data_IF_360301564163
#
_entry.id   IF_360301564163
#
_cell.length_a   1.000
_cell.length_b   1.000
_cell.length_c   1.000
_cell.angle_alpha   90.00
_cell.angle_beta   90.00
_cell.angle_gamma   90.00
#
_symmetry.space_group_name_H-M   'P 1'
#
loop_
_entity.id
_entity.type
_entity.pdbx_description
1 polymer ?
#
# COMPACT_ATOMS: atom_id res chain seq x y z
N UNK A 1 10.72 -10.04 19.23
CA UNK A 1 9.50 -9.23 19.16
C UNK A 1 9.40 -9.56 17.46
N UNK A 2 10.31 -8.32 16.98
CA UNK A 2 10.32 -7.90 15.15
C UNK A 2 10.45 -8.93 14.45
N UNK A 3 10.94 -9.94 14.92
CA UNK A 3 11.52 -11.27 13.78
C UNK A 3 10.35 -11.89 12.96
N UNK A 4 9.23 -12.09 13.96
CA UNK A 4 8.01 -13.06 13.52
C UNK A 4 6.86 -11.63 12.79
N UNK A 5 7.12 -10.98 13.85
CA UNK A 5 5.84 -9.41 13.09
C UNK A 5 6.57 -9.12 11.29
N UNK A 6 8.20 -8.76 11.20
CA UNK A 6 8.48 -8.68 9.83
C UNK A 6 8.04 -9.35 9.11
N UNK A 7 8.59 -10.87 9.11
CA UNK A 7 8.35 -12.34 8.53
C UNK A 7 6.72 -11.95 8.07
N UNK A 8 5.67 -12.11 8.87
CA UNK A 8 4.12 -12.07 8.30
C UNK A 8 3.79 -10.82 7.62
N UNK A 9 4.22 -9.55 8.03
CA UNK A 9 3.79 -8.30 7.25
C UNK A 9 5.10 -8.93 5.37
N UNK A 10 6.14 -9.10 5.50
CA UNK A 10 6.64 -9.23 4.62
C UNK A 10 6.33 -10.59 3.40
N UNK A 11 5.58 -11.57 4.16
CA UNK A 11 4.86 -12.24 3.55
C UNK A 11 3.78 -11.87 2.90
N UNK A 12 2.49 -11.16 3.57
CA UNK A 12 1.49 -10.29 3.23
C UNK A 12 1.95 -9.58 2.12
N UNK A 13 2.44 -8.46 2.31
CA UNK A 13 3.28 -7.59 1.32
C UNK A 13 3.49 -8.30 -0.05
N UNK A 14 4.33 -9.54 0.07
CA UNK A 14 4.81 -9.69 -1.36
C UNK A 14 3.36 -10.64 -2.07
N UNK A 15 3.00 -11.19 -1.08
CA UNK A 15 0.86 -11.75 -1.91
C UNK A 15 0.24 -10.20 -2.23
N UNK A 16 0.21 -9.11 -1.97
CA UNK A 16 -0.23 -8.06 -2.11
C UNK A 16 0.49 -7.24 -3.15
N UNK A 17 1.63 -7.72 -3.78
CA UNK A 17 2.35 -6.93 -4.43
C UNK A 17 2.14 -7.81 -5.97
N UNK A 18 1.67 -9.18 -5.91
CA UNK A 18 0.71 -10.31 -7.15
C UNK A 18 0.00 -9.29 -7.85
N UNK A 19 0.34 -9.62 -9.26
CA UNK A 19 -0.22 -8.74 -10.33
C UNK A 19 -2.19 -8.68 -10.76
N UNK A 20 -2.58 -9.98 -10.22
CA UNK A 20 -3.77 -10.84 -10.51
C UNK A 20 -4.20 -10.74 -9.28
N UNK A 21 -4.42 -9.96 -7.72
CA UNK A 21 -4.62 -10.37 -7.03
C UNK A 21 -6.26 -10.02 -6.93
N UNK A 22 -7.49 -10.61 -6.22
CA UNK A 22 -8.44 -10.14 -6.48
C UNK A 22 -8.47 -9.30 -4.84
N UNK A 23 -9.54 -8.24 -4.90
CA UNK A 23 -9.53 -7.16 -3.70
C UNK A 23 -10.20 -7.79 -2.72
N UNK A 24 -11.23 -8.51 -2.64
CA UNK A 24 -11.13 -9.63 -1.46
C UNK A 24 -10.15 -10.12 -1.06
N UNK A 25 -9.32 -10.73 -1.97
CA UNK A 25 -8.15 -11.55 -1.02
C UNK A 25 -7.04 -10.22 -0.61
N UNK A 26 -7.29 -9.31 -1.21
CA UNK A 26 -6.59 -7.96 -0.34
C UNK A 26 -7.22 -7.66 0.47
N UNK A 27 -8.11 -7.43 1.36
CA UNK A 27 -9.28 -7.11 2.11
C UNK A 27 -9.08 -8.12 3.40
N UNK A 28 -8.72 -9.71 2.59
CA UNK A 28 -8.66 -10.61 3.63
C UNK A 28 -7.53 -10.85 4.26
N UNK A 29 -6.77 -10.41 3.35
CA UNK A 29 -4.90 -10.73 3.92
C UNK A 29 -4.92 -9.50 4.66
N UNK A 30 -5.24 -8.33 4.45
CA UNK A 30 -5.20 -7.14 5.65
C UNK A 30 -6.12 -7.47 6.68
N UNK A 31 -6.99 -8.29 7.12
CA UNK A 31 -7.99 -8.60 8.05
C UNK A 31 -7.33 -9.76 8.78
N UNK A 32 -6.71 -10.84 8.32
CA UNK A 32 -5.99 -11.72 8.77
C UNK A 32 -4.63 -11.45 9.66
N UNK A 33 -3.73 -10.20 9.17
CA UNK A 33 -2.77 -9.90 9.23
C UNK A 33 -3.02 -8.77 10.67
N UNK A 34 -4.06 -8.28 10.62
CA UNK A 34 -4.48 -7.55 11.62
C UNK A 34 -4.72 -8.39 13.12
N UNK A 35 -5.70 -9.47 12.58
CA UNK A 35 -6.07 -10.37 13.73
C UNK A 35 -4.30 -11.09 14.28
N UNK A 36 -3.83 -11.47 13.62
CA UNK A 36 -2.20 -11.79 13.80
C UNK A 36 -1.10 -10.94 14.71
N UNK A 37 -1.90 -9.24 14.48
CA UNK A 37 -1.39 -8.62 15.34
C UNK A 37 -1.51 -8.32 16.54
N UNK A 38 -2.92 -8.27 16.37
CA UNK A 38 -4.19 -8.46 18.13
C UNK A 38 -3.60 -9.73 19.09
N UNK A 39 -3.28 -10.66 18.29
CA UNK A 39 -3.04 -12.08 19.39
C UNK A 39 -1.69 -11.70 19.29
N UNK A 40 -1.00 -11.38 18.96
CA UNK A 40 0.63 -10.53 19.30
C UNK A 40 0.74 -10.15 20.24
N UNK A 41 -0.37 -9.29 21.15
CA UNK A 41 -0.35 -8.32 22.32
C UNK A 41 -0.78 -8.98 23.44
N UNK A 42 -1.18 -10.51 23.29
CA UNK A 42 -1.34 -11.34 24.39
C UNK A 42 -0.32 -11.99 25.00
N UNK A 43 1.05 -11.87 23.45
CA UNK A 43 2.47 -12.94 24.54
C UNK A 43 3.19 -12.01 24.89
N UNK A 44 3.21 -11.17 25.35
CA UNK A 44 3.95 -10.33 26.00
C UNK A 44 4.92 -10.57 26.76
N UNK A 45 4.43 -12.24 27.74
CA UNK A 45 5.16 -12.53 28.68
C UNK A 45 6.54 -13.74 27.99
N UNK A 46 6.04 -14.37 26.80
CA UNK A 46 6.93 -15.19 26.18
C UNK A 46 8.05 -14.39 25.39
N UNK A 47 8.11 -13.39 24.98
CA UNK A 47 8.88 -12.79 24.50
C UNK A 47 9.54 -11.59 25.58
N UNK A 48 9.13 -11.68 26.83
CA UNK A 48 9.70 -11.05 27.86
C UNK A 48 10.80 -12.09 28.08
N UNK A 49 10.38 -13.52 28.37
CA UNK A 49 11.43 -14.65 28.83
C UNK A 49 12.20 -15.09 27.72
N UNK A 50 12.06 -14.70 26.92
CA UNK A 50 12.58 -14.68 25.44
C UNK A 50 14.40 -13.60 25.37
N UNK A 51 13.89 -12.38 25.71
CA UNK A 51 14.23 -11.31 26.32
C UNK A 51 15.46 -11.54 27.21
N UNK A 52 14.75 -12.33 28.33
CA UNK A 52 15.92 -12.41 29.68
C UNK A 52 16.91 -13.31 28.75
N UNK A 53 16.13 -14.30 28.56
CA UNK A 53 17.28 -15.47 28.20
C UNK A 53 18.31 -14.88 27.09
N UNK A 54 18.23 -14.29 26.26
CA UNK A 54 19.50 -13.64 25.55
C UNK A 54 20.13 -12.34 26.03
N UNK A 55 19.55 -11.71 26.93
CA UNK A 55 20.84 -10.67 27.36
C UNK A 55 21.29 -10.77 29.04
N UNK A 56 20.73 -12.05 29.15
CA UNK A 56 21.44 -12.13 30.48
C UNK A 56 21.29 -11.52 31.77
N UNK A 57 20.18 -10.28 31.77
CA UNK A 57 19.89 -9.55 32.53
C UNK A 57 18.64 -9.56 32.66
N UNK A 58 18.68 -9.12 34.25
CA UNK A 58 16.79 -9.45 34.86
C UNK A 58 16.50 -7.80 35.26
N UNK A 59 17.66 -7.10 35.44
CA UNK A 59 16.73 -5.79 35.44
C UNK A 59 16.62 -4.57 34.51
N UNK A 60 15.45 -4.21 34.08
CA UNK A 60 15.50 -2.92 33.41
C UNK A 60 16.38 -2.24 33.21
N UNK A 61 16.77 -1.03 32.27
CA UNK A 61 18.13 -0.17 32.79
C UNK A 61 17.50 1.28 33.47
N UNK A 62 15.93 1.29 33.44
CA UNK A 62 15.01 2.28 34.11
C UNK A 62 15.46 1.97 35.72
N UNK A 63 15.38 0.62 35.72
CA UNK A 63 15.56 0.28 37.44
C UNK A 63 16.48 0.75 38.16
N UNK A 64 15.83 1.44 39.44
CA UNK A 64 17.08 2.59 40.13
C UNK A 64 16.96 3.70 39.37
N UNK A 65 16.77 3.85 38.05
CA UNK A 65 16.30 5.69 38.36
C UNK A 65 15.52 6.45 39.08
N UNK A 66 16.44 7.57 39.34
CA UNK A 66 15.18 8.40 40.55
C UNK A 66 13.91 8.88 39.43
N UNK A 67 12.54 8.77 40.26
CA UNK A 67 11.70 9.01 39.28
C UNK A 67 11.03 10.40 39.81
N UNK A 68 11.08 11.31 39.13
CA UNK A 68 11.21 12.60 39.78
C UNK A 68 9.52 13.13 40.09
N UNK A 69 9.07 12.63 41.12
CA UNK A 69 7.48 13.36 42.14
C UNK A 69 7.38 14.76 41.92
N UNK A 70 6.06 15.31 40.50
CA UNK A 70 5.81 16.50 40.81
C UNK A 70 5.61 16.93 42.91
N UNK A 71 5.68 18.28 42.90
CA UNK A 71 5.12 18.74 44.39
C UNK A 71 3.64 18.92 44.19
N UNK A 72 2.98 18.17 45.11
CA UNK A 72 1.29 18.41 44.99
C UNK A 72 1.33 20.10 45.77
N UNK A 73 0.18 20.23 45.57
CA UNK A 73 -0.75 21.29 46.42
C UNK A 73 -1.98 20.71 47.33
N UNK A 74 -1.62 21.37 48.36
CA UNK A 74 -2.78 20.77 49.37
C UNK A 74 -4.13 19.94 49.31
N UNK A 75 -5.18 20.81 47.76
CA UNK A 75 -6.40 20.33 47.43
C UNK A 75 -5.96 19.62 46.38
N UNK A 76 -5.37 19.32 45.82
CA UNK A 76 -5.40 17.96 44.95
C UNK A 76 -5.52 16.62 45.55
N UNK A 77 -6.94 16.28 45.36
CA UNK A 77 -7.04 14.80 45.58
C UNK A 77 -6.27 14.13 44.57
N UNK A 78 -5.82 12.94 44.92
CA UNK A 78 -4.89 11.54 44.45
C UNK A 78 -5.47 11.25 43.05
N UNK A 79 -4.29 11.80 41.94
CA UNK A 79 -4.62 11.30 40.77
C UNK A 79 -4.10 10.40 41.10
N UNK A 80 -4.46 9.05 40.52
CA UNK A 80 -4.06 7.85 40.49
C UNK A 80 -2.99 7.99 39.20
N UNK A 81 -1.72 8.16 39.53
CA UNK A 81 -0.85 8.56 38.76
C UNK A 81 0.06 6.86 38.90
N UNK A 82 -0.32 5.41 38.90
CA UNK A 82 0.12 4.81 38.65
C UNK A 82 0.98 4.27 38.44
N UNK A 83 2.35 4.52 39.16
CA UNK A 83 3.80 4.62 38.75
C UNK A 83 3.88 3.07 38.21
N UNK A 84 3.97 2.87 36.77
CA UNK A 84 4.24 1.06 36.34
C UNK A 84 5.58 1.40 36.42
N UNK A 85 6.16 0.53 36.91
CA UNK A 85 7.62 0.18 37.68
C UNK A 85 7.63 -1.21 36.74
N UNK A 86 9.12 -1.58 36.45
CA UNK A 86 9.94 -2.71 35.57
C UNK A 86 9.18 -3.19 34.52
N UNK A 87 8.63 -4.41 34.70
CA UNK A 87 7.97 -4.82 33.66
C UNK A 87 7.03 -4.73 32.68
N UNK A 88 5.97 -3.85 33.80
CA UNK A 88 4.82 -2.99 33.75
C UNK A 88 5.19 -2.33 32.78
N UNK A 89 6.04 -1.33 33.07
CA UNK A 89 6.39 -0.30 32.46
C UNK A 89 6.41 -0.70 30.72
N UNK A 90 7.52 -1.78 30.58
CA UNK A 90 7.82 -2.06 29.40
C UNK A 90 6.38 -2.61 28.29
N UNK A 91 5.81 -3.14 29.62
CA UNK A 91 4.46 -3.25 28.51
C UNK A 91 3.13 -2.52 28.15
N UNK A 92 3.07 -1.86 28.99
CA UNK A 92 2.18 -0.53 28.38
C UNK A 92 2.86 0.46 27.88
N UNK A 93 4.32 0.74 28.45
CA UNK A 93 4.86 2.07 27.39
C UNK A 93 5.37 1.97 26.11
N UNK A 94 5.74 1.01 25.83
CA UNK A 94 6.76 0.27 24.40
C UNK A 94 5.99 -0.74 23.94
N UNK A 95 5.79 -2.00 24.64
CA UNK A 95 4.98 -2.78 23.88
C UNK A 95 3.82 -2.97 23.67
N UNK A 96 1.96 -2.37 24.07
CA UNK A 96 1.41 -1.60 23.01
C UNK A 96 1.02 -0.76 22.49
N UNK A 97 2.19 0.50 23.04
CA UNK A 97 1.94 1.01 22.23
C UNK A 97 2.46 1.31 20.22
N UNK A 98 3.48 0.28 20.90
CA UNK A 98 3.79 -0.31 19.42
C UNK A 98 2.89 -1.35 18.82
N UNK A 99 2.10 -2.20 18.99
CA UNK A 99 1.40 -3.31 18.79
C UNK A 99 0.09 -2.54 18.13
N UNK A 100 -0.42 -1.66 19.17
CA UNK A 100 -1.50 -0.72 18.89
C UNK A 100 -1.16 0.07 17.91
N UNK A 101 -0.17 0.85 17.58
CA UNK A 101 -0.31 1.44 16.55
C UNK A 101 0.04 0.56 15.30
N UNK A 102 0.52 -0.43 15.45
CA UNK A 102 0.60 -1.38 14.04
C UNK A 102 -1.06 -1.46 13.94
N UNK A 103 -1.89 -1.77 14.48
CA UNK A 103 -3.11 -1.97 14.48
C UNK A 103 -3.75 -1.24 13.44
N UNK A 104 -3.90 0.00 14.31
CA UNK A 104 -4.46 1.48 13.79
C UNK A 104 -3.91 1.42 12.47
N UNK A 105 -2.84 1.38 12.25
CA UNK A 105 -1.83 2.03 10.58
C UNK A 105 -2.53 0.53 9.86
N UNK A 106 -3.14 -0.72 10.37
CA UNK A 106 -3.52 -1.77 9.75
C UNK A 106 -4.78 -1.58 9.59
N UNK A 107 -5.59 -1.02 10.37
CA UNK A 107 -7.09 -0.81 9.83
C UNK A 107 -7.25 0.22 9.37
N UNK A 108 -6.68 1.25 9.13
CA UNK A 108 -6.28 2.51 7.95
C UNK A 108 -6.43 2.14 6.92
N UNK A 109 -5.46 1.65 6.62
CA UNK A 109 -5.11 0.51 4.96
C UNK A 109 -6.01 -0.20 4.74
N UNK A 110 -6.79 -0.99 5.91
CA UNK A 110 -8.00 -1.74 5.42
C UNK A 110 -8.81 -1.67 5.17
N UNK A 111 -9.30 -0.31 5.31
CA UNK A 111 -10.44 0.73 5.07
C UNK A 111 -10.49 1.16 4.03
N UNK A 112 -9.42 1.45 3.70
CA UNK A 112 -9.39 1.73 2.06
C UNK A 112 -9.36 1.61 1.15
N UNK A 113 -8.90 -0.02 1.23
CA UNK A 113 -8.67 -1.02 0.32
C UNK A 113 -10.57 -1.82 0.15
N UNK A 114 -11.55 -1.58 1.20
CA UNK A 114 -12.35 -2.16 2.01
C UNK A 114 -13.77 -1.28 0.66
N UNK A 115 -13.30 -0.02 1.25
CA UNK A 115 -13.81 1.07 0.30
C UNK A 115 -13.54 0.82 -1.16
N UNK A 116 -12.35 0.95 -1.59
CA UNK A 116 -12.51 0.76 -3.22
C UNK A 116 -12.88 -0.88 -3.42
N UNK A 117 -13.01 -1.94 -2.43
CA UNK A 117 -13.75 -3.22 -2.95
C UNK A 117 -15.46 -2.80 -3.22
N UNK A 118 -16.30 -2.28 -1.74
CA UNK A 118 -16.82 -2.02 -2.49
C UNK A 118 -17.33 -1.01 -3.55
N UNK A 119 -16.88 -0.18 -4.24
CA UNK A 119 -17.42 0.28 -5.22
C UNK A 119 -17.11 0.00 -6.33
N UNK A 120 -16.19 -0.90 -6.27
CA UNK A 120 -15.72 -1.68 -7.90
C UNK A 120 -15.58 -3.08 -7.72
N UNK A 121 -15.69 -3.56 -6.62
CA UNK A 121 -15.08 -5.06 -6.49
C UNK A 121 -16.55 -5.78 -7.62
N UNK A 122 -17.69 -5.39 -7.56
CA UNK A 122 -18.87 -5.90 -8.19
C UNK A 122 -18.47 -5.94 -9.76
N UNK A 123 -17.72 -5.44 -10.58
CA UNK A 123 -17.13 -5.57 -11.66
C UNK A 123 -17.03 -6.94 -12.07
N UNK A 124 -15.90 -7.48 -11.25
CA UNK A 124 -15.50 -8.69 -11.41
C UNK A 124 -16.30 -9.64 -11.61
N UNK A 125 -17.59 -9.25 -10.80
CA UNK A 125 -18.55 -10.49 -10.07
C UNK A 125 -19.69 -10.43 -10.50
N UNK A 126 -19.87 -9.46 -11.89
CA UNK A 126 -21.17 -9.10 -12.95
C UNK A 126 -21.94 -10.75 -13.01
N UNK A 127 -21.67 -11.68 -13.34
CA UNK A 127 -22.14 -12.86 -13.68
C UNK A 127 -23.10 -13.66 -12.61
N UNK A 128 -22.38 -13.11 -10.93
CA UNK A 128 -23.24 -13.65 -9.85
C UNK A 128 -24.10 -12.47 -9.24
N UNK A 129 -24.35 -11.48 -9.71
CA UNK A 129 -24.91 -10.55 -9.09
C UNK A 129 -26.66 -10.27 -10.24
N UNK A 130 -27.63 -9.99 -9.25
CA UNK A 130 -28.90 -9.99 -9.96
C UNK A 130 -28.65 -8.45 -10.98
N UNK A 131 -29.77 -8.11 -11.72
CA UNK A 131 -29.89 -7.15 -13.19
C UNK A 131 -29.58 -5.42 -11.90
N UNK A 132 -30.96 -5.54 -10.23
CA UNK A 132 -31.35 -4.68 -10.18
C UNK A 132 -30.05 -3.99 -8.89
N UNK A 133 -29.30 -4.90 -8.31
CA UNK A 133 -27.81 -5.05 -7.38
C UNK A 133 -27.29 -4.34 -8.26
N UNK A 134 -26.61 -4.63 -9.80
CA UNK A 134 -25.62 -4.08 -10.64
C UNK A 134 -26.55 -2.03 -10.79
N UNK A 135 -27.23 -2.27 -11.02
CA UNK A 135 -27.76 -0.59 -11.60
C UNK A 135 -27.92 -0.05 -9.95
N UNK A 136 -28.10 -0.30 -9.15
CA UNK A 136 -27.75 0.31 -7.55
C UNK A 136 -26.25 1.03 -7.83
N UNK A 137 -25.35 -0.09 -8.17
CA UNK A 137 -24.06 -0.06 -7.60
C UNK A 137 -23.31 0.66 -8.68
N UNK A 138 -23.52 0.51 -9.72
CA UNK A 138 -23.55 1.74 -11.01
C UNK A 138 -24.37 2.79 -10.68
N UNK A 139 -25.27 3.36 -10.19
CA UNK A 139 -25.76 4.51 -9.37
C UNK A 139 -24.95 5.39 -8.44
N UNK A 140 -24.33 4.16 -7.72
CA UNK A 140 -23.53 4.73 -6.50
C UNK A 140 -22.33 5.24 -7.31
N UNK A 141 -21.50 4.51 -8.45
CA UNK A 141 -20.44 5.18 -9.12
C UNK A 141 -20.18 6.46 -9.99
N UNK A 142 -21.76 6.40 -10.59
CA UNK A 142 -21.57 7.58 -11.01
C UNK A 142 -21.74 9.09 -10.11
N UNK A 143 -22.56 8.24 -8.98
CA UNK A 143 -22.74 9.71 -8.32
C UNK A 143 -20.71 10.24 -7.54
N UNK A 144 -20.19 9.12 -7.59
CA UNK A 144 -18.68 9.68 -7.14
C UNK A 144 -17.91 10.15 -7.99
N UNK A 145 -18.23 9.42 -9.50
CA UNK A 145 -17.38 10.09 -10.38
C UNK A 145 -18.26 10.63 -11.53
N UNK A 146 -19.19 12.19 -10.95
CA UNK A 146 -20.22 12.65 -12.04
C UNK A 146 -18.96 13.30 -13.11
N UNK A 147 -18.06 13.64 -13.33
CA UNK A 147 -17.24 14.09 -14.09
C UNK A 147 -17.12 13.33 -15.30
N UNK A 148 -16.84 11.76 -14.95
CA UNK A 148 -16.08 10.72 -15.63
C UNK A 148 -17.32 10.01 -16.27
N UNK A 149 -18.24 10.00 -15.50
CA UNK A 149 -19.51 8.95 -15.97
C UNK A 149 -20.52 9.73 -16.36
N UNK A 150 -21.10 9.06 -17.44
CA UNK A 150 -22.78 9.25 -17.65
C UNK A 150 -23.77 8.46 -17.16
N UNK A 151 -25.05 8.95 -17.01
CA UNK A 151 -26.19 8.40 -16.64
C UNK A 151 -25.93 6.05 -17.31
N UNK A 152 -26.03 7.21 -18.78
CA UNK A 152 -25.57 5.66 -19.53
C UNK A 152 -25.17 4.71 -19.45
N UNK A 153 -24.53 4.42 -18.37
CA UNK A 153 -23.28 3.52 -17.76
C UNK A 153 -23.68 2.85 -17.15
N UNK A 154 -25.44 3.28 -16.51
CA UNK A 154 -26.28 2.08 -15.66
C UNK A 154 -26.41 1.02 -16.77
N UNK A 155 -27.02 1.27 -17.68
CA UNK A 155 -27.62 0.40 -18.91
C UNK A 155 -26.51 -0.42 -19.92
N UNK A 156 -25.64 0.42 -20.35
CA UNK A 156 -23.84 -0.12 -20.71
C UNK A 156 -23.58 -1.04 -19.71
N UNK A 157 -23.39 -1.24 -18.41
CA UNK A 157 -22.94 -2.18 -17.67
C UNK A 157 -24.08 -3.30 -17.52
N UNK A 158 -25.09 -3.18 -17.40
CA UNK A 158 -25.93 -4.43 -17.84
C UNK A 158 -25.53 -5.06 -19.25
N UNK A 159 -25.95 -4.41 -20.26
CA UNK A 159 -25.29 -5.09 -21.22
C UNK A 159 -24.38 -5.75 -21.53
N UNK A 160 -23.29 -5.05 -20.63
CA UNK A 160 -21.80 -5.99 -20.80
C UNK A 160 -21.37 -6.99 -19.86
N UNK A 161 -22.40 -7.50 -19.00
CA UNK A 161 -22.73 -8.28 -18.09
C UNK A 161 -22.89 -9.59 -19.13
N UNK A 162 -24.09 -9.33 -19.99
CA UNK A 162 -23.89 -10.36 -21.43
C UNK A 162 -22.56 -11.12 -22.42
N UNK A 163 -21.77 -9.59 -22.11
CA UNK A 163 -20.91 -9.84 -23.19
C UNK A 163 -19.48 -10.62 -22.13
N UNK A 164 -19.88 -10.35 -21.02
CA UNK A 164 -18.91 -11.26 -19.74
C UNK A 164 -18.96 -12.21 -20.11
N UNK A 165 -19.87 -13.38 -20.31
CA UNK A 165 -19.99 -14.80 -20.96
C UNK A 165 -19.35 -15.04 -22.03
N UNK A 166 -18.68 -14.38 -23.02
CA UNK A 166 -18.17 -14.08 -24.00
C UNK A 166 -16.32 -14.58 -23.81
N UNK A 167 -16.34 -13.63 -22.61
CA UNK A 167 -14.94 -14.07 -22.22
C UNK A 167 -14.21 -15.11 -21.11
N UNK A 168 -12.91 -15.62 -21.48
CA UNK A 168 -12.17 -16.50 -21.24
C UNK A 168 -12.34 -16.29 -19.45
N UNK A 169 -12.10 -17.59 -18.53
CA UNK A 169 -12.05 -17.38 -17.09
C UNK A 169 -11.01 -16.32 -16.82
N UNK A 170 -9.61 -16.38 -17.75
CA UNK A 170 -8.30 -15.64 -17.73
C UNK A 170 -8.69 -14.10 -17.53
N UNK A 171 -9.89 -14.03 -18.72
CA UNK A 171 -9.30 -12.91 -18.86
C UNK A 171 -10.28 -11.78 -17.70
N UNK A 172 -11.45 -12.29 -17.16
CA UNK A 172 -11.98 -12.22 -16.12
C UNK A 172 -11.14 -11.84 -14.63
N UNK A 173 -10.17 -12.75 -14.59
CA UNK A 173 -9.35 -12.56 -13.62
C UNK A 173 -8.96 -11.16 -12.61
N UNK A 174 -8.82 -9.98 -13.64
CA UNK A 174 -7.81 -9.16 -13.24
C UNK A 174 -9.01 -7.99 -13.89
N UNK A 175 -8.73 -6.49 -13.45
CA UNK A 175 -9.02 -5.62 -14.14
C UNK A 175 -8.32 -5.29 -15.00
N UNK A 176 -7.22 -5.20 -14.76
CA UNK A 176 -6.03 -5.79 -16.17
C UNK A 176 -6.08 -6.38 -17.26
N UNK A 177 -6.64 -7.31 -17.55
CA UNK A 177 -6.96 -8.35 -18.32
C UNK A 177 -8.33 -7.80 -18.80
N UNK A 178 -9.28 -7.54 -18.15
CA UNK A 178 -10.68 -7.10 -19.01
C UNK A 178 -10.59 -5.74 -19.67
N UNK A 179 -9.46 -4.73 -19.11
CA UNK A 179 -9.32 -3.89 -19.66
C UNK A 179 -8.53 -4.19 -20.86
N UNK A 180 -7.50 -4.75 -20.76
CA UNK A 180 -6.99 -5.15 -21.83
C UNK A 180 -7.56 -6.04 -22.92
N UNK A 181 -8.83 -6.49 -22.85
CA UNK A 181 -9.41 -7.32 -23.60
C UNK A 181 -10.42 -6.21 -24.18
N UNK A 182 -10.94 -5.50 -23.64
CA UNK A 182 -12.03 -4.29 -23.90
C UNK A 182 -11.06 -3.92 -25.00
N UNK A 183 -10.18 -3.02 -24.82
CA UNK A 183 -8.91 -2.05 -25.53
C UNK A 183 -8.54 -2.94 -27.23
N UNK A 184 -8.49 -4.64 -27.20
CA UNK A 184 -8.26 -4.69 -28.18
C UNK A 184 -9.26 -5.54 -29.18
N UNK A 185 -10.45 -5.54 -28.48
CA UNK A 185 -11.58 -5.93 -29.39
C UNK A 185 -12.15 -4.23 -29.84
N UNK A 186 -13.01 -4.59 -30.90
CA UNK A 186 -13.99 -3.63 -31.51
C UNK A 186 -15.09 -3.14 -30.69
N UNK A 187 -15.11 -3.25 -29.40
CA UNK A 187 -15.91 -3.61 -28.13
C UNK A 187 -16.05 -1.84 -27.91
N UNK A 188 -14.76 -0.97 -28.03
CA UNK A 188 -14.18 0.14 -27.01
C UNK A 188 -15.46 1.48 -27.80
N UNK A 189 -16.20 1.28 -28.89
CA UNK A 189 -16.68 2.34 -29.30
C UNK A 189 -18.44 2.08 -28.40
N UNK A 190 -18.34 0.79 -28.30
CA UNK A 190 -20.29 0.33 -28.01
C UNK A 190 -19.47 0.37 -26.19
N UNK A 191 -18.72 0.43 -25.42
CA UNK A 191 -18.48 0.28 -23.69
C UNK A 191 -17.42 1.24 -23.44
N UNK A 192 -17.52 2.57 -23.93
CA UNK A 192 -16.59 3.89 -23.57
C UNK A 192 -16.60 3.97 -22.27
N UNK A 193 -17.59 4.14 -21.14
CA UNK A 193 -17.95 4.45 -20.03
C UNK A 193 -17.32 3.05 -19.20
N UNK A 194 -17.66 2.14 -19.63
CA UNK A 194 -16.89 0.56 -18.86
C UNK A 194 -15.43 0.77 -19.14
N UNK A 195 -14.88 1.40 -20.45
CA UNK A 195 -13.33 1.43 -20.78
C UNK A 195 -12.93 2.68 -19.05
N UNK A 196 -13.67 3.78 -19.14
CA UNK A 196 -13.44 4.96 -18.42
C UNK A 196 -13.04 4.42 -17.08
N UNK A 197 -13.98 2.85 -16.96
CA UNK A 197 -14.25 2.96 -15.11
C UNK A 197 -13.70 2.16 -14.52
N UNK A 198 -12.55 0.96 -15.82
CA UNK A 198 -12.03 -0.05 -15.72
C UNK A 198 -10.13 0.70 -15.68
N UNK A 199 -10.31 2.01 -16.34
CA UNK A 199 -9.01 2.33 -16.07
C UNK A 199 -8.85 3.48 -15.24
N UNK A 200 -10.06 4.25 -14.46
CA UNK A 200 -10.03 4.63 -13.14
C UNK A 200 -9.52 3.56 -12.09
N UNK A 201 -9.74 2.50 -12.44
CA UNK A 201 -9.47 1.78 -11.46
C UNK A 201 -8.17 1.10 -11.01
N UNK A 202 -7.49 1.13 -12.26
CA UNK A 202 -6.20 0.44 -12.93
C UNK A 202 -5.08 1.85 -12.28
N UNK A 203 -5.91 2.72 -12.91
CA UNK A 203 -4.76 4.26 -12.14
C UNK A 203 -4.83 4.36 -11.11
N UNK A 204 -5.78 3.91 -10.03
CA UNK A 204 -5.88 3.73 -8.44
C UNK A 204 -4.86 2.88 -7.60
N UNK A 205 -5.10 1.61 -8.55
CA UNK A 205 -4.65 0.49 -7.79
C UNK A 205 -3.20 -0.09 -8.46
N UNK A 206 -2.51 0.72 -9.41
CA UNK A 206 -1.30 0.73 -9.45
C UNK A 206 -0.37 1.23 -9.10
N UNK A 207 -0.29 1.87 -7.91
CA UNK A 207 0.32 2.50 -6.76
C UNK A 207 1.17 1.75 -5.82
N UNK A 208 0.55 0.62 -5.64
CA UNK A 208 1.22 0.10 -4.05
C UNK A 208 2.56 0.03 -4.57
N UNK A 209 2.51 -1.47 -5.42
CA UNK A 209 3.96 -2.26 -5.90
C UNK A 209 4.95 -1.23 -6.68
N UNK A 210 4.54 -0.27 -7.29
CA UNK A 210 4.84 0.43 -8.43
C UNK A 210 5.98 1.18 -7.35
N UNK A 211 5.25 2.12 -6.53
CA UNK A 211 6.01 2.69 -5.30
C UNK A 211 7.26 1.84 -5.00
N UNK A 212 6.91 0.56 -3.91
CA UNK A 212 7.94 -0.31 -3.52
C UNK A 212 9.27 -0.71 -4.34
N UNK A 213 9.00 -0.29 -5.80
CA UNK A 213 9.83 -0.98 -6.69
C UNK A 213 10.65 -0.33 -6.92
N UNK A 214 9.92 1.57 -7.12
CA UNK A 214 10.83 2.98 -7.25
C UNK A 214 11.83 3.15 -5.86
N UNK A 215 11.30 3.15 -4.74
CA UNK A 215 11.77 3.11 -3.72
C UNK A 215 13.19 1.81 -3.19
N UNK A 216 12.83 0.91 -3.84
CA UNK A 216 13.88 -0.33 -3.89
C UNK A 216 15.11 0.50 -4.91
N UNK A 217 14.61 0.80 -6.05
CA UNK A 217 15.25 1.43 -7.12
C UNK A 217 16.23 2.85 -6.35
N UNK A 218 15.76 3.43 -5.67
CA UNK A 218 15.95 4.62 -5.16
C UNK A 218 17.03 4.30 -3.78
N UNK A 219 17.00 3.17 -3.06
CA UNK A 219 17.63 2.54 -2.50
C UNK A 219 18.64 1.77 -2.88
N UNK A 220 19.01 1.49 -4.08
CA UNK A 220 20.27 1.55 -4.90
C UNK A 220 21.10 2.55 -5.43
N UNK A 221 20.33 3.47 -5.64
CA UNK A 221 21.18 5.19 -5.84
C UNK A 221 21.78 6.03 -5.03
N UNK A 222 20.77 5.73 -3.50
CA UNK A 222 21.42 6.26 -2.42
C UNK A 222 21.83 5.08 -1.30
N UNK A 223 23.23 5.20 -1.71
CA UNK A 223 23.73 4.46 -0.47
C UNK A 223 24.71 5.42 0.24
N UNK A 224 24.66 4.81 1.24
CA UNK A 224 25.46 5.33 2.22
C UNK A 224 26.96 6.28 2.02
N UNK A 225 27.34 6.18 0.93
CA UNK A 225 28.33 6.84 0.24
C UNK A 225 28.21 7.96 -0.77
N UNK A 226 26.49 7.71 -1.07
CA UNK A 226 26.26 8.84 -2.16
C UNK A 226 25.12 9.68 -1.10
N UNK A 227 25.00 9.88 -0.30
CA UNK A 227 23.58 10.67 1.15
C UNK A 227 23.61 11.97 0.52
N UNK A 228 24.87 12.41 0.04
CA UNK A 228 24.79 13.96 -0.56
C UNK A 228 25.00 14.61 -1.77
N UNK A 229 23.51 13.31 -2.44
CA UNK A 229 23.16 13.86 -3.79
C UNK A 229 22.15 14.62 -3.39
N UNK A 230 22.28 15.56 -4.68
CA UNK A 230 21.10 16.90 -4.77
C UNK A 230 19.74 16.39 -5.14
N UNK A 231 18.74 16.31 -4.74
CA UNK A 231 17.30 16.15 -4.80
C UNK A 231 16.42 15.77 -6.69
N UNK A 232 16.94 16.83 -7.26
CA UNK A 232 17.02 16.97 -9.01
C UNK A 232 17.36 16.39 -9.54
N UNK A 233 19.19 16.00 -8.84
CA UNK A 233 19.62 15.02 -9.52
C UNK A 233 19.53 13.16 -8.85
N UNK A 234 19.06 13.01 -8.22
CA UNK A 234 18.52 12.03 -7.51
C UNK A 234 17.21 11.58 -8.09
N UNK A 235 16.32 12.43 -8.24
CA UNK A 235 15.13 11.95 -9.13
C UNK A 235 15.10 11.95 -10.68
N UNK A 236 15.99 12.67 -11.13
CA UNK A 236 16.55 12.27 -12.71
C UNK A 236 17.36 10.51 -12.74
N UNK A 237 18.21 10.33 -11.64
CA UNK A 237 18.92 9.13 -11.78
C UNK A 237 18.07 8.04 -11.34
N UNK A 238 17.07 8.48 -10.12
CA UNK A 238 15.63 7.39 -10.63
C UNK A 238 14.95 7.08 -11.49
N UNK A 239 14.57 8.16 -12.43
CA UNK A 239 13.83 7.90 -13.71
C UNK A 239 14.68 6.98 -14.57
N UNK A 240 16.35 7.36 -14.96
CA UNK A 240 16.82 6.73 -15.56
C UNK A 240 17.01 5.01 -15.60
N UNK A 241 16.62 4.91 -14.03
CA UNK A 241 16.74 3.58 -13.23
C UNK A 241 15.74 2.90 -13.80
N UNK A 242 14.38 3.53 -12.93
CA UNK A 242 13.08 3.00 -13.42
C UNK A 242 12.58 2.75 -14.92
N UNK A 243 13.22 3.60 -15.86
CA UNK A 243 12.71 2.95 -17.35
C UNK A 243 14.23 2.87 -17.73
N UNK A 244 14.82 2.14 -17.09
CA UNK A 244 16.44 1.47 -17.64
C UNK A 244 15.86 0.74 -19.17
N UNK A 245 15.01 -0.17 -19.34
CA UNK A 245 14.66 -1.04 -20.52
C UNK A 245 14.01 -0.26 -21.57
N UNK A 246 13.97 1.25 -21.70
CA UNK A 246 13.60 2.44 -22.68
C UNK A 246 15.26 2.44 -22.73
N UNK A 247 15.94 2.97 -21.91
CA UNK A 247 17.09 4.07 -22.00
C UNK A 247 18.21 2.69 -22.95
N UNK A 248 17.61 1.41 -22.89
CA UNK A 248 18.48 0.90 -24.13
C UNK A 248 18.30 0.55 -25.16
N UNK A 249 16.96 1.13 -24.99
CA UNK A 249 16.61 1.01 -26.52
C UNK A 249 17.24 2.42 -27.28
N UNK A 250 17.36 3.86 -26.46
CA UNK A 250 17.92 4.87 -27.01
C UNK A 250 19.24 5.13 -27.96
N UNK A 251 19.32 5.39 -28.70
CA UNK A 251 20.66 5.78 -29.42
C UNK A 251 21.34 6.99 -28.73
N UNK A 252 22.18 6.89 -27.71
CA UNK A 252 23.01 7.45 -27.62
C UNK A 252 24.29 8.75 -28.43
N UNK A 253 24.21 7.85 -29.27
CA UNK A 253 25.54 8.53 -30.53
C UNK A 253 24.91 9.77 -30.53
N UNK A 254 23.44 10.73 -30.77
CA UNK A 254 22.92 12.14 -30.63
C UNK A 254 23.30 12.30 -29.17
N UNK A 255 22.94 12.05 -28.57
CA UNK A 255 22.82 13.09 -26.69
C UNK A 255 24.22 12.86 -26.65
N UNK A 256 25.54 12.01 -26.88
CA UNK A 256 27.22 12.36 -26.61
C UNK A 256 26.86 13.19 -27.39
N UNK A 257 26.96 13.51 -29.12
CA UNK A 257 27.58 14.59 -29.50
C UNK A 257 26.98 16.00 -29.04
N UNK A 258 25.47 16.08 -28.81
CA UNK A 258 24.62 17.07 -28.50
C UNK A 258 25.53 17.91 -26.76
N UNK A 259 26.22 16.67 -26.13
CA UNK A 259 26.66 16.93 -25.12
C UNK A 259 28.24 17.49 -25.36
N UNK A 260 28.63 16.86 -26.27
CA UNK A 260 29.95 17.24 -26.46
C UNK A 260 29.96 18.24 -27.21
N UNK A 261 29.19 19.15 -27.36
CA UNK A 261 29.21 20.37 -28.24
C UNK A 261 29.08 21.43 -27.45
N UNK A 262 28.00 20.92 -26.52
CA UNK A 262 27.67 22.20 -25.46
C UNK A 262 28.40 22.47 -24.42
N UNK A 263 29.38 21.25 -23.72
CA UNK A 263 30.58 21.00 -23.46
C UNK A 263 31.89 21.82 -23.58
N UNK A 264 32.00 21.58 -25.08
CA UNK A 264 33.38 22.47 -25.56
C UNK A 264 33.51 23.32 -25.97
N UNK A 265 32.02 24.04 -25.67
CA UNK A 265 31.84 25.66 -25.85
C UNK A 265 32.38 26.16 -24.26
N UNK A 266 32.76 25.47 -23.28
CA UNK A 266 33.25 25.74 -21.77
C UNK A 266 34.49 26.06 -22.16
N UNK A 267 34.70 26.70 -22.93
CA UNK A 267 36.09 27.34 -23.09
C UNK A 267 36.24 28.23 -21.96
N UNK A 268 37.46 28.23 -20.94
CA UNK A 268 37.84 29.13 -19.69
C UNK A 268 37.25 30.60 -20.07
N UNK A 269 36.45 31.02 -19.67
CA UNK A 269 37.03 32.36 -19.14
C UNK A 269 37.69 32.59 -17.69
#
# INVERSE_FOLDING_TARGET
MWTPILQRFNATSISLQSIDIDLDIVVTLYESLEKYVEDFRERFDVYLEQAKTMCSKQLFSWDGVRQKKRKKFFDQTESNNELLEGEQKMKCEVFYVIIDRLVVNLRERKLSYTDINNNFGFILKLDTLDTNGIREKAKNLVKIYPEDLNETFIEELVQFKNILNLFSKEDKSSFISLLKCLTNSALLTTFANVEIILRIFCCMASSNASGERSFSVLKRIKHDLRSSLVDEKMSSLSILNIESDILQQIDWSDIIHKFAVLKSRKKLI
#
